data_IF_934302388254
#
_entry.id   IF_934302388254
#
_cell.length_a   1.000
_cell.length_b   1.000
_cell.length_c   1.000
_cell.angle_alpha   90.00
_cell.angle_beta   90.00
_cell.angle_gamma   90.00
#
_symmetry.space_group_name_H-M   'P 1'
#
loop_
_entity.id
_entity.type
_entity.pdbx_description
1 polymer ?
#
# COMPACT_ATOMS: atom_id res chain seq x y z
N UNK A 1 27.22 -34.65 39.13
CA UNK A 1 26.17 -34.66 38.17
C UNK A 1 26.50 -33.52 37.23
N UNK A 2 27.47 -33.71 36.02
CA UNK A 2 27.73 -32.40 35.14
C UNK A 2 26.59 -32.71 34.62
N UNK A 3 25.91 -31.02 34.05
CA UNK A 3 24.97 -30.90 33.05
C UNK A 3 25.69 -30.96 31.91
N UNK A 4 24.75 -30.94 30.48
CA UNK A 4 25.22 -31.29 29.77
C UNK A 4 25.14 -29.57 29.02
N UNK A 5 26.25 -28.90 28.05
CA UNK A 5 25.74 -27.69 27.62
C UNK A 5 24.70 -27.50 26.79
N UNK A 6 23.71 -26.90 26.73
CA UNK A 6 22.54 -26.32 25.71
C UNK A 6 23.22 -25.91 24.88
N UNK A 7 22.67 -26.34 23.79
CA UNK A 7 22.88 -26.04 22.35
C UNK A 7 22.01 -24.95 22.33
N UNK A 8 22.50 -23.33 22.73
CA UNK A 8 22.18 -22.65 22.28
C UNK A 8 22.49 -22.08 20.83
N UNK A 9 21.56 -22.70 19.94
CA UNK A 9 21.67 -21.75 18.47
C UNK A 9 21.45 -20.62 18.65
N UNK A 10 22.51 -19.96 18.43
CA UNK A 10 22.63 -18.67 18.03
C UNK A 10 22.00 -18.49 17.01
N UNK A 11 20.65 -17.82 16.95
CA UNK A 11 20.22 -17.22 15.88
C UNK A 11 20.27 -16.05 15.93
N UNK A 12 21.05 -15.19 15.07
CA UNK A 12 21.37 -14.25 15.00
C UNK A 12 20.76 -13.12 15.18
N UNK A 13 20.52 -12.04 15.43
CA UNK A 13 19.44 -11.00 16.09
C UNK A 13 19.16 -10.63 14.54
N UNK A 14 18.02 -10.45 14.59
CA UNK A 14 17.20 -10.32 13.40
C UNK A 14 17.81 -9.04 12.59
N UNK A 15 18.65 -7.79 13.64
CA UNK A 15 18.95 -6.66 13.17
C UNK A 15 20.29 -7.05 12.33
N UNK A 16 21.11 -7.56 13.42
CA UNK A 16 22.58 -8.46 12.93
C UNK A 16 22.39 -9.24 10.96
N UNK A 17 21.28 -9.56 10.31
CA UNK A 17 20.89 -10.35 9.03
C UNK A 17 20.36 -9.23 8.03
N UNK A 18 19.88 -8.17 8.76
CA UNK A 18 19.31 -6.98 8.10
C UNK A 18 20.60 -6.03 7.71
N UNK A 19 21.69 -5.64 8.71
CA UNK A 19 22.94 -4.84 8.84
C UNK A 19 24.23 -5.79 7.42
N UNK A 20 23.74 -7.13 6.99
CA UNK A 20 25.10 -7.78 7.02
C UNK A 20 25.30 -7.04 5.08
N UNK A 21 26.60 -7.33 4.92
CA UNK A 21 26.69 -7.34 3.09
C UNK A 21 25.68 -8.08 2.65
N UNK A 22 24.86 -7.56 1.55
CA UNK A 22 23.70 -8.52 0.69
C UNK A 22 24.15 -9.76 0.31
N UNK A 23 23.72 -10.85 0.82
CA UNK A 23 24.08 -12.06 0.72
C UNK A 23 22.49 -12.78 0.21
N UNK A 24 22.33 -13.85 0.01
CA UNK A 24 21.21 -14.84 -0.27
C UNK A 24 20.17 -15.27 0.89
N UNK A 25 20.36 -14.59 2.15
CA UNK A 25 19.68 -14.30 3.35
C UNK A 25 18.96 -13.21 3.60
N UNK A 26 19.47 -12.53 2.62
CA UNK A 26 18.50 -11.00 2.55
C UNK A 26 17.67 -10.75 1.77
N UNK A 27 18.14 -11.17 0.41
CA UNK A 27 17.07 -11.72 -0.21
C UNK A 27 15.75 -12.60 0.13
N UNK A 28 16.09 -13.59 0.71
CA UNK A 28 14.87 -14.72 1.44
C UNK A 28 14.12 -13.77 2.04
N UNK A 29 14.88 -13.52 3.38
CA UNK A 29 13.83 -12.89 4.10
C UNK A 29 12.86 -11.55 3.73
N UNK A 30 13.91 -10.59 2.31
CA UNK A 30 12.75 -9.94 2.38
C UNK A 30 11.38 -10.72 1.36
N UNK A 31 11.73 -11.73 0.77
CA UNK A 31 10.94 -12.19 0.21
C UNK A 31 9.57 -12.52 0.85
N UNK A 32 9.99 -13.09 2.34
CA UNK A 32 8.95 -13.56 3.05
C UNK A 32 8.81 -12.77 4.21
N UNK A 33 9.43 -11.36 4.29
CA UNK A 33 8.41 -9.88 4.27
C UNK A 33 7.10 -9.69 3.31
N UNK A 34 7.51 -9.90 1.65
CA UNK A 34 6.33 -8.93 0.63
C UNK A 34 5.53 -10.26 1.13
N UNK A 35 5.44 -11.42 1.62
CA UNK A 35 4.93 -12.63 1.28
C UNK A 35 3.56 -12.33 2.41
N UNK A 36 4.32 -12.22 3.42
CA UNK A 36 4.09 -11.79 5.24
C UNK A 36 2.83 -10.81 4.75
N UNK A 37 3.05 -9.36 3.98
CA UNK A 37 2.65 -8.33 3.70
C UNK A 37 1.55 -8.79 3.02
N UNK A 38 1.56 -9.48 1.74
CA UNK A 38 0.59 -9.65 0.55
C UNK A 38 -0.78 -10.31 1.54
N UNK A 39 -0.29 -11.73 2.64
CA UNK A 39 -0.86 -12.71 3.18
C UNK A 39 -1.74 -11.09 3.94
N UNK A 40 -1.11 -9.92 4.65
CA UNK A 40 -2.01 -9.35 5.75
C UNK A 40 -3.22 -8.53 5.02
N UNK A 41 -2.67 -7.68 3.56
CA UNK A 41 -3.36 -7.16 2.67
C UNK A 41 -4.55 -8.20 2.12
N UNK A 42 -4.68 -9.46 2.35
CA UNK A 42 -5.67 -10.55 1.81
C UNK A 42 -6.57 -10.38 3.32
N UNK A 43 -6.04 -10.16 4.17
CA UNK A 43 -6.80 -10.54 5.36
C UNK A 43 -7.66 -9.57 5.43
N UNK A 44 -6.84 -8.17 5.53
CA UNK A 44 -7.83 -7.11 5.21
C UNK A 44 -8.85 -6.75 4.08
N UNK A 45 -8.82 -7.53 2.74
CA UNK A 45 -9.59 -7.52 1.80
C UNK A 45 -10.90 -8.52 2.40
N UNK A 46 -10.78 -9.45 2.79
CA UNK A 46 -11.75 -10.62 3.50
C UNK A 46 -12.41 -9.81 4.42
N UNK A 47 -11.95 -9.01 5.36
CA UNK A 47 -13.06 -8.25 6.26
C UNK A 47 -13.64 -6.84 5.58
N UNK A 48 -13.11 -6.32 4.60
CA UNK A 48 -13.85 -5.58 4.01
C UNK A 48 -14.69 -6.34 2.61
N UNK A 49 -16.33 -5.93 2.95
CA UNK A 49 -16.99 -6.21 1.67
C UNK A 49 -16.62 -6.21 0.02
N UNK A 50 -15.97 -4.81 0.62
CA UNK A 50 -16.19 -4.01 -1.06
C UNK A 50 -14.84 -3.64 -1.75
N UNK A 51 -13.99 -4.66 -1.43
CA UNK A 51 -12.78 -5.03 -1.62
C UNK A 51 -12.58 -6.41 -2.23
N UNK A 52 -11.65 -6.89 -3.86
CA UNK A 52 -11.02 -8.02 -3.48
C UNK A 52 -10.08 -8.24 -4.54
N UNK A 53 -9.07 -8.74 -4.12
CA UNK A 53 -7.65 -8.39 -4.55
C UNK A 53 -7.08 -6.90 -4.64
N UNK A 54 -7.37 -6.15 -4.07
CA UNK A 54 -7.29 -4.26 -3.86
C UNK A 54 -6.16 -4.08 -3.58
N UNK A 55 -5.59 -5.08 -1.97
CA UNK A 55 -4.87 -4.69 -1.94
C UNK A 55 -3.30 -5.26 -2.55
N UNK A 56 -3.46 -6.12 -3.50
CA UNK A 56 -2.53 -6.87 -4.11
C UNK A 56 -2.30 -5.76 -5.91
N UNK A 57 -3.75 -5.44 -6.06
CA UNK A 57 -3.87 -4.40 -7.71
C UNK A 57 -3.34 -3.45 -6.86
N UNK A 58 -3.09 -2.53 -6.00
CA UNK A 58 -2.53 -1.58 -5.17
C UNK A 58 -1.05 -1.30 -5.58
N UNK A 59 -0.83 -3.01 -4.73
CA UNK A 59 1.29 -2.99 -4.29
C UNK A 59 1.89 -3.47 -5.37
N UNK A 60 1.12 -4.02 -6.74
CA UNK A 60 1.83 -4.46 -8.10
C UNK A 60 2.24 -3.03 -8.85
N UNK A 61 0.81 -1.90 -8.87
CA UNK A 61 0.40 -1.13 -9.68
C UNK A 61 1.81 -0.44 -8.98
N UNK A 62 1.62 -0.24 -7.39
CA UNK A 62 2.84 0.84 -7.06
C UNK A 62 4.21 0.79 -7.09
N UNK A 63 4.60 -0.94 -6.86
CA UNK A 63 5.90 -1.12 -7.59
C UNK A 63 6.18 -0.92 -8.74
N UNK A 64 5.22 -0.94 -9.63
CA UNK A 64 6.07 -0.75 -11.44
C UNK A 64 5.79 0.54 -11.48
N UNK A 65 5.11 1.56 -10.87
CA UNK A 65 5.50 3.00 -10.78
C UNK A 65 6.83 3.07 -10.28
N UNK A 66 7.25 3.34 -9.22
CA UNK A 66 8.26 3.25 -8.72
C UNK A 66 9.27 2.70 -9.47
N UNK A 67 9.48 2.03 -10.02
CA UNK A 67 10.22 1.07 -11.21
C UNK A 67 10.06 2.13 -12.24
N UNK A 68 9.43 2.17 -12.63
CA UNK A 68 9.04 3.25 -14.22
C UNK A 68 9.63 4.86 -13.39
N UNK A 69 9.82 5.17 -12.71
CA UNK A 69 10.09 6.23 -12.18
C UNK A 69 12.02 6.51 -11.64
N UNK A 70 12.24 5.11 -12.02
CA UNK A 70 13.67 4.82 -11.76
C UNK A 70 14.40 4.97 -10.29
N UNK A 71 13.41 4.65 -9.37
CA UNK A 71 13.38 4.52 -7.32
C UNK A 71 14.18 3.14 -7.54
N UNK A 72 15.51 3.22 -6.62
CA UNK A 72 16.24 2.08 -5.79
C UNK A 72 15.15 1.07 -5.59
N UNK A 73 15.88 -0.28 -6.05
CA UNK A 73 15.60 -1.62 -5.27
C UNK A 73 14.78 -1.98 -4.40
N UNK A 74 15.27 -0.80 -3.54
CA UNK A 74 14.84 -1.11 -2.19
C UNK A 74 13.65 -0.25 -1.60
N UNK A 75 13.81 1.45 -2.20
CA UNK A 75 13.01 1.97 -1.82
C UNK A 75 11.24 1.36 -2.66
N UNK A 76 11.60 0.90 -4.09
CA UNK A 76 10.45 0.05 -4.54
C UNK A 76 10.35 -0.90 -3.69
N UNK A 77 10.68 -2.12 -2.95
CA UNK A 77 10.38 -3.01 -2.43
C UNK A 77 9.42 -2.61 -1.00
N UNK A 78 9.91 -1.14 -0.84
CA UNK A 78 9.14 -0.71 0.29
C UNK A 78 7.85 -0.17 0.24
N UNK A 79 8.19 0.51 -0.63
CA UNK A 79 6.92 1.33 -1.65
C UNK A 79 5.26 0.17 -2.12
N UNK A 80 6.14 -1.28 -2.59
CA UNK A 80 5.53 -3.07 -2.85
C UNK A 80 4.98 -3.02 -1.21
N UNK A 81 5.61 -3.28 -0.10
CA UNK A 81 5.18 -3.38 1.12
C UNK A 81 3.86 -2.44 1.28
N UNK A 82 4.77 -1.01 1.51
CA UNK A 82 3.34 -0.41 2.03
C UNK A 82 2.14 -0.53 1.41
N UNK A 83 1.98 -0.47 -0.24
CA UNK A 83 1.19 -0.86 -0.87
C UNK A 83 0.22 -2.09 -0.70
N UNK A 84 0.67 -2.90 -0.01
CA UNK A 84 -0.46 -4.33 0.33
C UNK A 84 -0.86 -3.94 1.59
N UNK A 85 0.19 -3.19 2.73
CA UNK A 85 -0.44 -2.52 3.75
C UNK A 85 -1.20 -1.40 4.16
N UNK A 86 -1.78 -0.44 3.02
CA UNK A 86 -1.88 0.89 3.30
C UNK A 86 -3.29 1.05 3.96
N UNK A 87 -4.08 -0.25 4.00
CA UNK A 87 -5.27 -0.72 4.59
C UNK A 87 -5.45 -1.12 5.88
N UNK A 88 -4.00 -1.78 6.28
CA UNK A 88 -4.01 -2.61 7.48
C UNK A 88 -4.90 -1.77 8.77
N UNK A 89 -5.38 -0.67 8.78
CA UNK A 89 -5.70 0.31 9.90
C UNK A 89 -7.40 -0.51 9.92
N UNK A 90 -7.81 -0.62 8.70
CA UNK A 90 -9.31 -0.90 8.42
C UNK A 90 -9.75 -1.79 9.50
N UNK A 91 -8.60 -2.96 10.02
CA UNK A 91 -9.35 -3.85 10.85
C UNK A 91 -9.99 -2.70 12.36
N UNK A 92 -9.77 -1.42 12.91
CA UNK A 92 -10.06 -0.84 13.42
C UNK A 92 -11.32 -0.02 13.84
N UNK A 93 -12.06 -0.20 12.06
CA UNK A 93 -12.55 0.90 11.72
C UNK A 93 -14.22 -0.14 12.13
N UNK A 94 -15.06 -0.06 12.76
CA UNK A 94 -16.36 -0.98 13.05
C UNK A 94 -17.08 -1.41 11.88
N UNK A 95 -17.33 -2.67 11.93
CA UNK A 95 -18.16 -3.50 10.56
C UNK A 95 -19.22 -2.89 10.38
N UNK A 96 -20.00 -2.05 11.10
CA UNK A 96 -21.41 -1.57 10.44
C UNK A 96 -20.91 0.21 10.01
N UNK A 97 -19.62 0.82 9.54
CA UNK A 97 -19.12 1.78 9.07
C UNK A 97 -18.60 0.92 7.76
N UNK A 98 -17.72 -0.28 8.23
CA UNK A 98 -17.04 -0.70 6.90
C UNK A 98 -17.94 -0.95 5.94
N UNK A 99 -18.80 -1.98 6.18
CA UNK A 99 -19.78 -2.48 5.46
C UNK A 99 -21.07 -1.76 5.05
N UNK A 100 -20.98 -0.29 5.12
CA UNK A 100 -22.14 0.04 5.28
C UNK A 100 -23.06 0.37 4.01
N UNK A 101 -23.89 -0.04 3.47
CA UNK A 101 -24.88 -0.12 2.34
C UNK A 101 -24.84 1.45 1.81
N UNK A 102 -24.26 2.07 0.69
CA UNK A 102 -24.55 3.68 0.91
C UNK A 102 -23.27 4.40 1.12
N UNK A 103 -23.76 5.94 1.13
CA UNK A 103 -23.10 7.05 1.82
C UNK A 103 -22.76 7.13 3.30
N UNK A 104 -21.39 7.08 3.60
CA UNK A 104 -21.33 7.07 4.91
C UNK A 104 -21.51 8.73 5.66
N UNK A 105 -22.40 8.96 6.73
CA UNK A 105 -22.46 9.98 7.38
C UNK A 105 -21.63 10.82 7.68
N UNK A 106 -21.33 12.06 8.28
CA UNK A 106 -20.27 12.75 9.03
C UNK A 106 -19.80 12.12 10.55
N UNK A 107 -20.20 11.53 10.94
CA UNK A 107 -19.55 10.57 12.04
C UNK A 107 -19.12 9.77 11.65
N UNK A 108 -19.86 8.59 10.72
CA UNK A 108 -18.98 7.61 9.97
C UNK A 108 -17.99 7.73 9.34
N UNK A 109 -17.78 8.77 8.50
CA UNK A 109 -16.51 9.31 7.88
C UNK A 109 -15.26 9.39 8.62
N UNK A 110 -15.85 10.42 9.64
CA UNK A 110 -14.55 10.34 10.52
C UNK A 110 -13.91 9.19 11.45
N UNK A 111 -14.97 7.72 11.65
CA UNK A 111 -14.43 6.89 11.80
C UNK A 111 -14.04 6.15 10.74
N UNK A 112 -14.10 5.98 9.22
CA UNK A 112 -13.37 5.81 8.00
C UNK A 112 -11.91 6.33 8.19
N UNK A 113 -12.28 7.51 8.41
CA UNK A 113 -10.76 8.80 8.06
C UNK A 113 -9.46 8.42 9.27
N UNK A 114 -9.70 7.43 10.01
CA UNK A 114 -9.17 6.88 11.23
C UNK A 114 -7.85 5.93 10.71
N UNK A 115 -8.32 5.17 9.90
CA UNK A 115 -7.73 4.08 9.30
C UNK A 115 -6.03 4.04 8.89
N UNK A 116 -5.58 5.36 8.24
CA UNK A 116 -4.64 5.30 8.16
C UNK A 116 -3.59 5.85 9.13
N UNK A 117 -4.17 5.78 10.41
CA UNK A 117 -3.59 6.35 11.44
C UNK A 117 -3.39 5.42 12.35
N UNK A 118 -4.63 3.95 12.52
CA UNK A 118 -4.51 3.16 12.91
C UNK A 118 -3.30 1.88 12.68
N UNK A 119 -3.12 2.19 11.10
CA UNK A 119 -2.25 1.24 10.17
C UNK A 119 -1.02 1.13 10.96
N UNK A 120 -0.55 3.10 10.75
CA UNK A 120 0.70 3.28 11.36
C UNK A 120 0.84 3.20 12.50
N UNK A 121 0.01 2.95 13.28
CA UNK A 121 -0.05 2.58 15.00
C UNK A 121 0.50 1.21 14.95
N UNK A 122 -0.31 0.08 14.11
CA UNK A 122 -0.05 -1.47 14.33
C UNK A 122 1.52 -1.69 13.44
N UNK A 123 1.64 -0.81 12.70
CA UNK A 123 3.13 -1.45 11.62
C UNK A 123 4.25 -0.50 12.90
N UNK A 124 4.08 0.11 13.75
CA UNK A 124 5.18 1.48 14.74
C UNK A 124 5.73 0.56 14.98
N UNK A 125 5.63 -0.66 16.28
CA UNK A 125 6.02 -1.65 16.64
C UNK A 125 7.40 -2.46 15.84
N UNK A 126 6.89 -2.62 14.49
CA UNK A 126 7.90 -3.28 13.67
C UNK A 126 8.83 -2.68 13.49
N UNK A 127 10.09 -2.34 13.93
CA UNK A 127 11.85 -1.51 13.99
C UNK A 127 11.75 -1.04 12.39
N UNK A 128 12.08 -2.29 11.54
CA UNK A 128 12.64 -2.32 10.21
C UNK A 128 11.55 -1.20 9.63
N UNK A 129 10.06 -1.42 9.64
CA UNK A 129 9.17 -0.41 8.97
C UNK A 129 9.24 0.59 9.05
N UNK A 130 9.65 1.02 10.60
CA UNK A 130 9.95 2.35 11.51
C UNK A 130 10.79 3.15 10.48
N UNK A 131 11.72 2.63 10.16
CA UNK A 131 12.64 3.12 9.54
C UNK A 131 13.27 3.21 8.26
N UNK A 132 12.50 2.38 7.39
CA UNK A 132 12.50 2.66 5.65
C UNK A 132 11.06 3.18 5.28
N UNK A 133 10.60 3.84 6.17
CA UNK A 133 9.15 4.68 5.50
C UNK A 133 8.19 4.38 5.31
N UNK A 134 8.04 2.85 5.36
CA UNK A 134 6.87 2.14 5.53
C UNK A 134 5.81 2.62 6.13
N UNK A 135 6.04 2.85 7.31
CA UNK A 135 4.92 3.55 8.41
C UNK A 135 4.22 5.12 8.01
N UNK A 136 5.30 5.78 7.02
CA UNK A 136 5.02 7.18 6.73
C UNK A 136 3.81 7.12 5.65
N UNK A 137 4.42 5.98 4.64
CA UNK A 137 3.60 6.04 3.46
C UNK A 137 2.51 5.18 3.78
N UNK A 138 1.82 4.34 4.77
CA UNK A 138 0.84 4.07 4.71
C UNK A 138 -0.01 4.79 5.89
N UNK A 139 0.59 5.64 6.77
CA UNK A 139 0.01 6.92 7.11
C UNK A 139 -0.78 8.19 6.23
N UNK A 140 0.23 8.39 5.37
CA UNK A 140 -0.19 9.78 4.26
C UNK A 140 -0.58 8.95 2.81
N UNK A 141 -1.34 7.57 2.88
CA UNK A 141 -1.55 7.64 1.24
C UNK A 141 -2.86 7.94 1.00
N UNK A 142 -3.74 8.88 2.15
CA UNK A 142 -4.85 9.88 1.71
C UNK A 142 -4.27 11.15 1.89
N UNK A 143 -2.95 11.48 1.84
CA UNK A 143 -2.84 12.83 1.76
C UNK A 143 -2.95 13.26 0.46
N UNK A 144 -3.47 14.21 0.01
CA UNK A 144 -3.55 14.88 -0.94
C UNK A 144 -2.62 16.24 -2.08
N UNK A 145 -2.11 16.04 -2.67
CA UNK A 145 -1.36 16.74 -3.10
C UNK A 145 -1.69 18.06 -3.04
N UNK A 146 -2.69 18.55 -3.15
CA UNK A 146 -3.42 19.93 -3.41
C UNK A 146 -3.50 20.59 -0.94
N UNK A 147 -3.45 19.13 -0.47
CA UNK A 147 -3.03 19.59 1.23
C UNK A 147 -4.76 19.50 1.61
N UNK A 148 -5.67 18.98 0.87
CA UNK A 148 -7.05 18.65 1.10
C UNK A 148 -7.41 17.49 1.37
N UNK A 149 -6.41 16.86 1.77
CA UNK A 149 -6.24 15.02 2.28
C UNK A 149 -6.47 15.09 3.76
N UNK A 150 -5.95 13.73 4.26
CA UNK A 150 -6.11 13.56 5.39
C UNK A 150 -4.95 12.27 5.77
N UNK A 151 -4.59 11.85 7.14
CA UNK A 151 -4.75 12.85 8.26
C UNK A 151 -4.35 14.28 8.43
N UNK A 152 -3.05 14.54 8.23
CA UNK A 152 -2.19 15.27 8.60
C UNK A 152 -2.21 17.18 7.31
N UNK A 153 -3.03 16.34 6.47
CA UNK A 153 -3.41 17.86 5.24
C UNK A 153 -1.99 18.07 4.91
N UNK A 154 -0.82 17.23 4.77
CA UNK A 154 0.26 17.52 3.80
C UNK A 154 -0.06 17.80 2.93
N UNK A 155 0.91 18.50 1.90
CA UNK A 155 0.94 19.32 0.85
C UNK A 155 2.57 18.82 -0.27
N UNK A 156 1.84 19.01 -1.65
CA UNK A 156 3.00 18.77 -2.34
C UNK A 156 4.13 17.60 -2.12
N UNK A 157 5.26 17.88 -1.84
CA UNK A 157 6.58 17.07 -2.00
C UNK A 157 6.67 16.72 -0.18
N UNK A 158 5.64 17.29 0.43
CA UNK A 158 5.83 17.17 2.44
C UNK A 158 5.31 15.33 2.49
N UNK A 159 4.23 15.29 1.50
CA UNK A 159 3.76 14.30 1.03
C UNK A 159 5.04 12.72 0.66
N UNK A 160 5.47 11.90 1.58
CA UNK A 160 6.42 10.63 0.70
C UNK A 160 6.11 10.14 -0.57
N UNK A 161 6.62 10.03 -1.15
CA UNK A 161 7.04 9.60 -2.50
C UNK A 161 5.80 8.81 -2.87
N UNK A 162 6.75 7.51 -1.72
CA UNK A 162 5.79 6.23 -1.88
C UNK A 162 4.36 6.39 -1.79
N UNK A 163 3.73 7.40 -0.82
CA UNK A 163 2.19 7.46 -0.58
C UNK A 163 1.85 8.17 -1.76
N UNK A 164 2.64 9.09 -2.64
CA UNK A 164 2.08 9.87 -3.70
C UNK A 164 1.55 8.56 -4.89
N UNK A 165 2.50 7.65 -4.76
CA UNK A 165 2.90 6.34 -5.92
C UNK A 165 0.92 5.95 -5.54
N UNK A 166 0.88 5.28 -4.42
CA UNK A 166 0.30 4.28 -3.16
C UNK A 166 -1.30 5.06 -3.46
N UNK A 167 -1.33 6.81 -3.41
CA UNK A 167 -2.89 6.89 -3.70
C UNK A 167 -2.95 7.17 -5.22
N UNK A 168 -2.63 7.12 -6.29
CA UNK A 168 -2.58 6.93 -7.71
C UNK A 168 -2.94 5.81 -7.55
N UNK A 169 -2.52 4.24 -7.35
CA UNK A 169 -2.57 2.77 -7.41
C UNK A 169 -3.92 2.63 -6.87
N UNK A 170 -4.57 3.02 -5.55
CA UNK A 170 -5.30 3.24 -4.95
C UNK A 170 -6.41 3.52 -5.33
N UNK A 171 -6.25 4.88 -5.95
CA UNK A 171 -7.65 5.26 -6.38
C UNK A 171 -7.96 4.97 -7.81
N UNK A 172 -6.87 4.39 -8.49
CA UNK A 172 -7.18 3.31 -9.46
C UNK A 172 -8.16 2.21 -9.32
N UNK A 173 -7.53 1.50 -8.74
CA UNK A 173 -8.02 0.04 -8.42
C UNK A 173 -9.69 0.26 -7.62
N UNK A 174 -9.54 1.08 -6.80
CA UNK A 174 -11.00 1.43 -6.27
C UNK A 174 -11.61 2.22 -7.46
N UNK A 175 -11.72 3.25 -8.22
CA UNK A 175 -12.46 3.56 -9.33
C UNK A 175 -12.74 2.51 -10.41
N UNK A 176 -12.20 1.10 -10.77
CA UNK A 176 -12.09 -0.08 -11.48
C UNK A 176 -13.04 -1.17 -10.83
N UNK A 177 -13.55 -0.87 -9.08
CA UNK A 177 -14.23 -2.01 -8.78
C UNK A 177 -15.44 -0.95 -8.41
N UNK A 178 -16.56 -2.07 -8.41
CA UNK A 178 -17.96 -1.71 -8.23
C UNK A 178 -18.00 -1.55 -6.09
N UNK A 179 -18.76 -0.66 -6.17
CA UNK A 179 -18.57 0.04 -4.41
C UNK A 179 -20.19 0.10 -4.51
N UNK A 180 -20.96 0.05 -3.68
CA UNK A 180 -22.35 -0.15 -3.01
C UNK A 180 -22.95 1.12 -3.37
N UNK A 181 -22.06 2.26 -3.57
CA UNK A 181 -23.01 3.78 -4.14
C UNK A 181 -22.62 4.10 -5.77
N UNK A 182 -21.47 3.28 -6.16
CA UNK A 182 -21.04 3.77 -7.64
C UNK A 182 -20.62 2.73 -8.11
N UNK A 183 -21.38 2.42 -9.72
CA UNK A 183 -20.73 1.45 -10.53
C UNK A 183 -19.03 1.54 -10.75
N UNK A 184 -18.11 0.32 -11.40
CA UNK A 184 -17.07 -0.12 -11.73
C UNK A 184 -17.07 1.26 -13.13
N UNK A 185 -15.56 1.92 -13.40
CA UNK A 185 -15.40 2.82 -13.98
C UNK A 185 -14.50 1.63 -15.32
N UNK A 186 -14.62 2.25 -16.19
CA UNK A 186 -13.86 1.46 -17.21
C UNK A 186 -12.51 2.37 -17.33
N UNK A 187 -11.31 1.76 -17.47
CA UNK A 187 -10.01 2.02 -17.10
C UNK A 187 -9.73 3.42 -18.18
N UNK A 188 -10.32 3.50 -19.12
CA UNK A 188 -9.93 4.22 -19.84
C UNK A 188 -10.36 5.85 -19.41
N UNK A 189 -11.77 5.32 -18.63
CA UNK A 189 -12.47 6.68 -17.63
C UNK A 189 -11.69 6.86 -16.46
N UNK A 190 -11.11 5.95 -15.42
CA UNK A 190 -10.65 5.72 -14.41
C UNK A 190 -9.12 6.19 -14.81
N UNK A 191 -8.54 6.65 -16.19
CA UNK A 191 -7.08 7.54 -16.64
C UNK A 191 -7.54 8.31 -16.85
N UNK A 192 -8.81 8.98 -17.38
CA UNK A 192 -8.70 10.46 -17.99
C UNK A 192 -9.11 11.29 -16.49
N UNK A 193 -9.76 10.56 -15.19
CA UNK A 193 -9.97 11.11 -14.25
C UNK A 193 -8.91 11.29 -12.96
N UNK A 194 -8.20 10.13 -12.89
CA UNK A 194 -6.33 10.69 -12.93
C UNK A 194 -5.38 12.03 -13.32
N UNK A 195 -5.37 12.02 -14.82
CA UNK A 195 -5.47 12.89 -15.17
C UNK A 195 -5.94 14.32 -14.81
N UNK A 196 -7.14 14.17 -14.83
CA UNK A 196 -8.04 15.44 -14.73
C UNK A 196 -7.55 15.83 -13.21
N UNK A 197 -7.36 15.10 -12.41
CA UNK A 197 -6.78 15.43 -10.83
C UNK A 197 -5.62 15.67 -10.65
N UNK A 198 -4.73 15.26 -11.68
CA UNK A 198 -3.55 15.86 -11.93
C UNK A 198 -3.08 17.42 -11.18
N UNK A 199 -2.05 16.99 -10.16
CA UNK A 199 -1.43 18.66 -9.25
C UNK A 199 -2.74 19.04 -8.07
N UNK A 200 -3.60 18.36 -8.21
CA UNK A 200 -5.00 18.75 -6.74
C UNK A 200 -4.90 17.39 -5.71
N UNK A 201 -5.59 16.55 -6.42
CA UNK A 201 -5.63 15.04 -5.71
C UNK A 201 -4.03 14.22 -5.95
N UNK A 202 -3.70 14.24 -7.12
CA UNK A 202 -2.73 13.38 -7.35
C UNK A 202 -1.27 14.59 -7.73
N UNK A 203 -0.14 13.76 -6.98
CA UNK A 203 1.00 14.25 -7.86
C UNK A 203 1.31 14.22 -9.56
N UNK A 204 1.59 15.45 -9.98
CA UNK A 204 1.55 15.52 -11.49
C UNK A 204 3.09 14.63 -12.28
N UNK A 205 4.26 14.15 -11.01
CA UNK A 205 4.89 13.36 -11.21
C UNK A 205 4.95 12.15 -11.54
N UNK A 206 3.79 11.57 -10.70
CA UNK A 206 3.51 10.36 -10.92
C UNK A 206 2.69 9.95 -11.78
N UNK A 207 1.38 11.03 -11.94
CA UNK A 207 0.11 11.13 -13.07
C UNK A 207 1.01 10.86 -14.31
N UNK A 208 1.94 11.58 -14.72
CA UNK A 208 3.04 11.49 -15.78
C UNK A 208 3.36 10.57 -15.93
N UNK A 209 4.24 9.77 -14.93
CA UNK A 209 4.34 7.96 -15.07
C UNK A 209 3.27 7.02 -15.48
N UNK A 210 2.67 7.30 -14.63
CA UNK A 210 1.20 6.19 -15.02
C UNK A 210 0.78 6.55 -16.26
N UNK A 211 0.53 7.52 -16.98
CA UNK A 211 0.04 8.14 -18.46
C UNK A 211 1.09 7.58 -19.33
N UNK A 212 2.50 7.83 -19.03
CA UNK A 212 3.61 6.99 -19.91
C UNK A 212 3.55 5.29 -20.12
N UNK A 213 2.89 4.83 -19.13
CA UNK A 213 2.66 3.20 -18.53
C UNK A 213 1.41 2.86 -18.62
N UNK A 214 0.14 3.30 -18.94
CA UNK A 214 -0.93 2.78 -18.63
C UNK A 214 -1.31 2.05 -18.87
N UNK A 215 -0.76 1.29 -20.40
CA UNK A 215 -1.22 0.15 -21.33
C UNK A 215 -0.90 -0.98 -20.37
N UNK A 216 0.31 -0.53 -19.87
CA UNK A 216 1.04 -1.69 -19.32
C UNK A 216 0.62 -1.64 -17.74
N UNK A 217 -0.08 -1.10 -17.03
CA UNK A 217 -0.71 -1.00 -15.53
C UNK A 217 -2.12 -1.76 -16.16
N UNK A 218 -2.71 -1.68 -17.46
CA UNK A 218 -3.77 -2.14 -17.75
C UNK A 218 -3.89 -3.35 -17.82
N UNK A 219 -2.50 -3.81 -18.34
CA UNK A 219 -2.48 -5.64 -18.14
C UNK A 219 -1.98 -6.14 -16.95
N UNK A 220 -1.20 -5.37 -16.02
CA UNK A 220 -1.04 -6.18 -14.73
C UNK A 220 -2.49 -6.14 -13.49
N UNK A 221 -3.54 -5.07 -13.78
CA UNK A 221 -4.62 -5.20 -13.30
C UNK A 221 -5.04 -6.88 -13.69
N UNK A 222 -5.35 -6.96 -15.18
CA UNK A 222 -5.88 -8.23 -15.88
C UNK A 222 -5.19 -9.12 -14.98
N UNK A 223 -4.26 -9.57 -14.59
CA UNK A 223 -2.81 -10.13 -13.79
C UNK A 223 -3.47 -10.60 -12.52
N UNK A 224 -3.60 -9.95 -11.84
CA UNK A 224 -3.91 -9.53 -10.38
C UNK A 224 -5.08 -10.22 -10.30
N UNK A 225 -6.13 -10.15 -11.09
CA UNK A 225 -7.62 -10.19 -11.26
C UNK A 225 -7.53 -12.14 -11.53
N UNK A 226 -6.91 -12.24 -12.36
CA UNK A 226 -7.20 -13.42 -12.60
C UNK A 226 -5.74 -14.51 -11.89
N UNK A 227 -5.32 -13.91 -10.84
CA UNK A 227 -4.30 -14.99 -10.05
C UNK A 227 -3.16 -15.59 -10.52
N UNK A 228 -2.79 -14.31 -11.60
CA UNK A 228 -1.70 -14.79 -12.70
C UNK A 228 -0.36 -13.94 -11.88
N UNK A 229 0.60 -13.96 -11.01
CA UNK A 229 1.68 -12.96 -11.21
C UNK A 229 2.44 -12.74 -12.15
N UNK A 230 2.99 -11.72 -12.58
CA UNK A 230 3.49 -11.18 -13.95
C UNK A 230 4.85 -11.39 -13.36
N UNK A 231 5.52 -12.32 -13.99
CA UNK A 231 7.16 -12.40 -14.13
C UNK A 231 8.19 -11.79 -13.75
#
# INVERSE_FOLDING_TARGET
>A
MTMPPSLLLAVPGVFEVLTAPAGPDQDALMALVHELAASLGKAIDAKDPHTLAHSEEVAEVANYLATVMGLPREATACIHVAGHLHDIGKIGVPDAVLGKPGRLNPNEWEKMKAHPVIGAEILLPLTCFAQTGIVAMVKAHHERFDGGGYPQGLCGQAIPLGARIICVADSLSAMLQTRPYRPAMGFDEALREIVRCSGSQFDPEVVAAFTAVAGDVRRLFGSCRDGIRMP
#
